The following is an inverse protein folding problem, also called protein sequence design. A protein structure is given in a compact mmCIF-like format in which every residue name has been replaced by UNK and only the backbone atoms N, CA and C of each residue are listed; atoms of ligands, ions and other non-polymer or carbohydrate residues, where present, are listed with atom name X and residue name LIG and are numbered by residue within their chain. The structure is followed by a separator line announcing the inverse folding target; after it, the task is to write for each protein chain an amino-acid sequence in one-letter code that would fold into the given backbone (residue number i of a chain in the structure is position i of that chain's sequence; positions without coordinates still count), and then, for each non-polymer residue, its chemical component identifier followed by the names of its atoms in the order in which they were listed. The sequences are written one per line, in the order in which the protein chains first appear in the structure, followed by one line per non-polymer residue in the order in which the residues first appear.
data_IF_242288802438
#
_entry.id   IF_242288802438
#
_cell.length_a   1.000
_cell.length_b   1.000
_cell.length_c   1.000
_cell.angle_alpha   90.00
_cell.angle_beta   90.00
_cell.angle_gamma   90.00
#
_symmetry.space_group_name_H-M   'P 1'
#
loop_
_entity.id
_entity.type
_entity.pdbx_description
1 polymer ?
#
# COMPACT_ATOMS: atom_id res chain seq x y z
N UNK A 1 55.47 57.40 -5.09
CA UNK A 1 55.79 56.43 -4.60
C UNK A 1 54.77 55.10 -4.65
N UNK A 2 54.48 54.27 -4.90
CA UNK A 2 53.87 53.04 -4.96
C UNK A 2 53.52 52.53 -3.29
N UNK A 3 52.88 51.69 -2.84
CA UNK A 3 52.62 50.51 -2.37
C UNK A 3 51.52 50.15 -2.30
N UNK A 4 50.64 48.89 -3.05
CA UNK A 4 49.69 48.53 -2.74
C UNK A 4 49.25 47.12 -1.93
N UNK A 5 48.22 47.00 -1.53
CA UNK A 5 47.38 45.85 -0.72
C UNK A 5 47.22 46.34 0.63
N UNK A 6 45.68 45.42 1.00
CA UNK A 6 45.42 44.49 0.59
C UNK A 6 43.85 44.80 0.98
N UNK A 7 43.13 44.04 0.56
CA UNK A 7 41.61 43.22 0.90
C UNK A 7 41.40 42.72 2.26
N UNK A 8 40.16 42.96 2.44
CA UNK A 8 39.16 42.04 4.02
C UNK A 8 37.93 42.89 3.29
N UNK A 9 37.26 41.98 2.62
CA UNK A 9 35.86 42.16 2.57
C UNK A 9 35.06 41.23 3.71
N UNK A 10 34.68 41.72 4.63
CA UNK A 10 33.98 40.51 5.64
C UNK A 10 32.59 40.45 5.03
N UNK A 11 32.37 39.59 3.93
CA UNK A 11 31.23 38.83 4.27
C UNK A 11 30.75 38.28 5.29
N UNK A 12 28.71 39.45 5.97
CA UNK A 12 28.20 38.14 6.58
C UNK A 12 27.69 37.00 5.80
N UNK A 13 27.68 35.66 6.51
CA UNK A 13 27.12 34.72 6.15
C UNK A 13 25.26 34.79 7.08
N UNK A 14 24.61 35.56 6.38
CA UNK A 14 22.73 35.46 6.80
C UNK A 14 22.76 34.16 6.23
N UNK A 15 22.69 33.14 7.34
CA UNK A 15 21.79 31.67 7.47
C UNK A 15 19.91 32.04 7.72
N UNK A 16 19.45 32.01 6.27
CA UNK A 16 18.20 32.03 6.24
C UNK A 16 17.98 30.71 6.83
N UNK A 17 17.08 30.74 8.47
CA UNK A 17 16.10 29.78 8.53
C UNK A 17 15.19 29.30 7.89
N UNK A 18 15.16 28.21 6.63
CA UNK A 18 14.09 27.97 6.14
C UNK A 18 13.60 27.32 7.08
N UNK A 19 12.35 28.14 7.83
CA UNK A 19 11.13 27.62 8.82
C UNK A 19 10.17 26.97 7.83
N UNK A 20 10.52 25.57 7.39
CA UNK A 20 9.76 24.72 6.84
C UNK A 20 8.06 24.31 7.72
N UNK A 21 7.41 25.62 7.73
CA UNK A 21 5.94 25.04 8.22
C UNK A 21 4.95 24.55 7.02
N UNK A 22 4.58 23.09 7.20
CA UNK A 22 4.27 22.09 6.57
C UNK A 22 3.78 21.33 7.23
N UNK A 23 3.01 21.35 8.09
CA UNK A 23 2.19 20.35 9.31
C UNK A 23 1.14 21.10 9.39
N UNK A 24 -0.16 20.27 8.74
CA UNK A 24 -1.56 20.31 8.86
C UNK A 24 -1.62 19.21 10.05
N UNK A 25 -2.28 20.70 11.46
CA UNK A 25 -2.31 20.22 12.79
C UNK A 25 -3.87 18.63 12.79
N UNK A 26 -4.40 18.55 11.63
CA UNK A 26 -5.43 17.79 11.35
C UNK A 26 -4.97 16.27 11.33
N UNK A 27 -4.20 15.63 12.04
CA UNK A 27 -3.59 14.05 12.09
C UNK A 27 -3.22 13.99 13.37
N UNK A 28 -3.31 14.99 14.67
CA UNK A 28 -2.40 14.59 16.16
C UNK A 28 -2.68 13.05 16.57
N UNK A 29 -2.63 12.13 15.85
CA UNK A 29 -3.12 10.45 16.07
C UNK A 29 -1.68 9.95 15.81
N UNK A 30 -0.91 9.78 16.59
CA UNK A 30 -0.09 8.42 15.94
C UNK A 30 -0.57 7.27 15.74
N UNK A 31 -0.24 6.79 14.51
CA UNK A 31 -1.07 5.28 13.95
C UNK A 31 -0.87 4.23 15.08
N UNK A 32 -2.15 3.62 15.84
CA UNK A 32 -1.81 2.82 16.49
C UNK A 32 -1.27 1.81 15.97
N UNK A 33 0.62 1.40 16.34
CA UNK A 33 1.25 0.29 15.98
C UNK A 33 1.36 -1.19 16.72
N UNK A 34 0.25 -1.57 15.66
CA UNK A 34 0.68 -2.95 16.26
C UNK A 34 1.41 -3.39 16.37
N UNK A 35 1.60 -4.67 16.56
CA UNK A 35 2.77 -5.83 16.82
C UNK A 35 2.64 -6.73 15.26
N UNK A 36 4.19 -6.80 14.79
CA UNK A 36 4.82 -7.66 13.75
C UNK A 36 4.10 -8.51 13.08
N UNK A 37 3.94 -8.83 11.96
CA UNK A 37 3.09 -9.90 11.38
C UNK A 37 3.93 -11.15 11.88
N UNK A 38 3.29 -11.69 12.13
CA UNK A 38 3.91 -13.53 12.53
C UNK A 38 3.15 -13.89 11.21
N UNK A 39 4.01 -15.63 10.86
CA UNK A 39 3.46 -16.76 10.11
C UNK A 39 2.32 -17.33 11.00
N UNK A 40 1.15 -17.54 10.06
CA UNK A 40 0.21 -17.70 10.56
C UNK A 40 -0.69 -18.88 9.14
N UNK A 41 -1.48 -20.11 9.83
CA UNK A 41 -2.34 -20.66 8.53
C UNK A 41 -3.98 -20.32 8.71
N UNK A 42 -4.53 -20.12 7.52
CA UNK A 42 -5.57 -19.86 7.55
C UNK A 42 -6.35 -20.92 8.10
N UNK A 43 -7.43 -20.50 9.12
CA UNK A 43 -8.04 -21.63 9.95
C UNK A 43 -9.36 -21.79 8.72
N UNK A 44 -10.07 -21.00 7.95
CA UNK A 44 -11.27 -21.31 7.28
C UNK A 44 -10.82 -20.92 5.80
N UNK A 45 -12.15 -21.92 5.29
CA UNK A 45 -12.13 -21.79 3.77
C UNK A 45 -12.16 -20.85 2.97
N UNK A 46 -12.08 -20.86 1.84
CA UNK A 46 -12.63 -19.54 1.11
C UNK A 46 -13.92 -19.08 0.77
N UNK A 47 -14.79 -19.82 0.98
CA UNK A 47 -16.42 -19.41 1.04
C UNK A 47 -16.45 -19.08 2.33
N UNK A 48 -16.15 -19.70 3.35
CA UNK A 48 -16.13 -18.86 4.70
C UNK A 48 -15.21 -17.53 4.77
N UNK A 49 -14.27 -17.31 4.60
CA UNK A 49 -14.00 -16.07 4.08
C UNK A 49 -14.63 -15.43 3.29
N UNK A 50 -15.19 -15.74 2.04
CA UNK A 50 -15.85 -14.58 1.38
C UNK A 50 -17.46 -13.54 1.80
N UNK A 51 -17.78 -15.11 3.12
CA UNK A 51 -18.98 -14.30 3.76
C UNK A 51 -18.54 -13.73 4.83
N UNK A 52 -17.45 -13.08 4.91
CA UNK A 52 -16.86 -12.35 6.40
C UNK A 52 -16.34 -11.16 5.70
N UNK A 53 -16.12 -11.02 4.66
CA UNK A 53 -15.82 -9.56 3.46
C UNK A 53 -16.16 -8.65 2.89
N UNK A 54 -16.44 -7.64 3.87
CA UNK A 54 -17.30 -6.44 4.20
C UNK A 54 -16.21 -4.90 4.13
N UNK A 55 -16.02 -4.53 3.43
CA UNK A 55 -15.55 -3.18 3.67
C UNK A 55 -16.28 -1.84 2.38
N UNK A 56 -16.00 -0.52 3.34
CA UNK A 56 -16.69 0.44 2.50
C UNK A 56 -16.13 0.60 1.33
N UNK A 57 -16.31 0.99 0.49
CA UNK A 57 -16.61 1.49 -1.29
C UNK A 57 -15.93 0.39 -2.07
N UNK A 58 -16.08 -1.33 -1.57
CA UNK A 58 -15.33 -2.36 -2.01
C UNK A 58 -16.34 -3.77 -2.50
N UNK A 59 -16.69 -4.40 -3.18
CA UNK A 59 -17.29 -5.58 -4.47
C UNK A 59 -16.16 -6.27 -4.31
N UNK A 60 -16.71 -7.54 -3.73
CA UNK A 60 -16.01 -9.10 -4.12
C UNK A 60 -16.60 -9.65 -5.15
N UNK A 61 -16.08 -9.56 -6.50
CA UNK A 61 -16.56 -10.76 -7.37
C UNK A 61 -16.03 -12.05 -7.22
N UNK A 62 -15.41 -12.38 -6.90
CA UNK A 62 -14.88 -13.57 -6.61
C UNK A 62 -14.03 -14.06 -5.46
N UNK A 63 -14.34 -15.53 -4.92
CA UNK A 63 -13.39 -15.95 -3.98
C UNK A 63 -13.71 -17.36 -3.73
N UNK A 64 -12.47 -18.19 -4.54
CA UNK A 64 -12.34 -19.12 -5.29
C UNK A 64 -10.84 -19.88 -4.43
N UNK A 65 -11.37 -21.39 -4.31
CA UNK A 65 -10.07 -22.10 -3.52
C UNK A 65 -8.83 -22.28 -5.12
N UNK A 66 -7.88 -21.82 -4.77
CA UNK A 66 -6.65 -22.22 -5.69
C UNK A 66 -5.87 -23.79 -5.32
N UNK A 67 -6.58 -25.09 -5.85
CA UNK A 67 -5.31 -26.10 -5.24
C UNK A 67 -4.17 -25.58 -5.65
N UNK A 68 -3.30 -26.61 -4.72
CA UNK A 68 -1.72 -26.91 -4.69
C UNK A 68 -1.63 -26.95 -5.93
N UNK A 69 -0.73 -26.38 -6.94
CA UNK A 69 0.04 -26.66 -7.98
C UNK A 69 -0.87 -26.23 -9.15
N UNK A 70 -2.32 -25.89 -8.87
CA UNK A 70 -3.25 -25.39 -10.04
C UNK A 70 -2.34 -24.41 -10.50
N UNK A 71 -1.18 -23.52 -9.99
CA UNK A 71 -0.34 -22.15 -10.52
C UNK A 71 0.83 -22.62 -10.31
N UNK A 72 1.77 -22.21 -11.56
CA UNK A 72 3.72 -22.58 -11.19
C UNK A 72 3.94 -21.39 -11.59
N UNK A 73 4.67 -21.25 -10.85
CA UNK A 73 5.51 -19.42 -11.16
C UNK A 73 7.16 -20.30 -11.11
N UNK A 74 8.03 -19.89 -12.42
CA UNK A 74 9.27 -20.11 -12.51
C UNK A 74 9.23 -21.47 -12.42
N UNK A 75 8.33 -22.27 -12.70
CA UNK A 75 8.80 -23.72 -12.93
C UNK A 75 8.32 -24.51 -11.11
N UNK A 76 8.01 -23.87 -10.13
CA UNK A 76 7.66 -24.12 -9.04
C UNK A 76 6.23 -24.04 -8.53
N UNK A 77 5.58 -25.07 -8.51
CA UNK A 77 4.02 -24.86 -7.86
C UNK A 77 4.00 -24.34 -6.95
N UNK A 78 2.88 -23.29 -6.77
CA UNK A 78 2.43 -22.42 -5.98
C UNK A 78 1.01 -23.62 -4.94
N UNK A 79 1.60 -23.48 -3.89
CA UNK A 79 0.45 -24.10 -2.64
C UNK A 79 -0.73 -23.76 -2.72
N UNK A 80 -1.70 -24.24 -2.13
CA UNK A 80 -3.09 -23.83 -2.01
C UNK A 80 -3.47 -22.76 -1.67
N UNK A 81 -4.21 -22.02 -2.05
CA UNK A 81 -4.30 -20.47 -1.68
C UNK A 81 -5.72 -19.77 -2.19
N UNK A 82 -6.40 -19.17 -1.58
CA UNK A 82 -7.45 -18.28 -2.08
C UNK A 82 -7.16 -17.08 -2.76
N UNK A 83 -8.13 -17.11 -3.89
CA UNK A 83 -7.76 -16.12 -5.32
C UNK A 83 -9.39 -15.26 -4.84
N UNK A 84 -8.92 -13.83 -5.02
CA UNK A 84 -9.60 -13.07 -4.67
C UNK A 84 -9.89 -11.81 -5.22
N UNK A 85 -11.22 -11.74 -6.10
CA UNK A 85 -11.25 -10.65 -7.01
C UNK A 85 -12.18 -9.94 -6.75
N UNK A 86 -11.71 -8.98 -7.20
CA UNK A 86 -13.21 -7.48 -6.50
C UNK A 86 -12.83 -6.15 -7.64
N UNK A 87 -13.24 -5.04 -7.09
CA UNK A 87 -13.16 -3.52 -7.15
C UNK A 87 -13.41 -3.09 -6.38
N UNK A 88 -12.79 -1.42 -6.27
CA UNK A 88 -13.28 -0.73 -5.31
C UNK A 88 -13.26 0.54 -5.75
N UNK A 89 -14.10 1.51 -5.26
CA UNK A 89 -14.20 2.84 -5.24
C UNK A 89 -14.73 3.36 -7.01
N UNK A 90 -16.24 2.10 -7.34
CA UNK A 90 -16.61 2.71 -8.10
C UNK A 90 -17.47 3.74 -8.10
N UNK A 91 -17.20 4.59 -9.14
CA UNK A 91 -18.09 6.24 -10.10
C UNK A 91 -18.28 6.48 -11.28
N UNK A 92 -19.51 7.07 -11.41
CA UNK A 92 -19.37 7.44 -13.05
C UNK A 92 -18.83 8.57 -12.86
N UNK A 93 -18.02 8.72 -14.17
CA UNK A 93 -17.88 10.13 -14.63
C UNK A 93 -18.69 10.89 -14.99
N UNK A 94 -18.41 12.43 -14.37
CA UNK A 94 -19.49 13.27 -15.13
C UNK A 94 -18.79 13.83 -16.47
N UNK A 95 -17.89 13.63 -16.62
CA UNK A 95 -17.21 13.61 -17.95
C UNK A 95 -18.23 13.16 -19.39
N UNK A 96 -17.68 12.15 -19.20
CA UNK A 96 -18.12 10.99 -20.20
C UNK A 96 -19.37 9.92 -20.16
N UNK A 97 -19.76 10.33 -18.80
CA UNK A 97 -20.73 9.78 -18.40
C UNK A 97 -20.31 7.54 -18.03
N UNK A 98 -18.87 7.19 -18.20
CA UNK A 98 -19.23 5.73 -18.11
C UNK A 98 -18.27 5.20 -16.48
N UNK A 99 -18.60 4.60 -16.40
CA UNK A 99 -18.41 3.84 -14.71
C UNK A 99 -16.70 3.61 -14.78
N UNK A 100 -16.50 3.83 -13.94
CA UNK A 100 -14.74 3.29 -13.78
C UNK A 100 -15.05 2.56 -12.31
N UNK A 101 -13.78 1.79 -12.17
CA UNK A 101 -13.80 0.98 -10.86
C UNK A 101 -11.93 1.07 -10.58
N UNK A 102 -11.62 0.54 -9.62
CA UNK A 102 -10.31 0.11 -9.47
C UNK A 102 -10.39 -1.62 -9.09
N UNK A 103 -9.81 -2.48 -10.29
CA UNK A 103 -10.10 -3.75 -10.27
C UNK A 103 -9.00 -4.00 -9.77
N UNK A 104 -9.20 -5.44 -8.24
CA UNK A 104 -8.19 -6.15 -8.09
C UNK A 104 -8.02 -7.45 -8.32
N UNK A 105 -7.07 -7.95 -7.67
CA UNK A 105 -6.98 -9.53 -7.28
C UNK A 105 -6.04 -9.65 -6.33
N UNK A 106 -6.12 -10.89 -5.64
CA UNK A 106 -5.04 -10.84 -4.20
C UNK A 106 -4.99 -12.33 -4.27
N UNK A 107 -3.82 -13.04 -3.70
CA UNK A 107 -4.01 -14.45 -3.37
C UNK A 107 -3.41 -14.41 -2.01
N UNK A 108 -4.24 -15.06 -1.07
CA UNK A 108 -3.99 -15.31 0.08
C UNK A 108 -3.53 -17.36 0.08
N UNK A 109 -2.59 -17.04 0.92
CA UNK A 109 -2.43 -18.54 1.19
C UNK A 109 -2.80 -19.22 2.49
N UNK A 110 -2.69 -20.55 2.29
CA UNK A 110 -3.05 -21.27 3.01
C UNK A 110 -2.29 -21.47 4.32
N UNK A 111 -1.42 -21.31 3.92
CA UNK A 111 0.37 -21.29 4.61
C UNK A 111 0.89 -19.96 4.52
N UNK A 112 0.28 -18.59 5.49
CA UNK A 112 0.88 -17.34 5.22
C UNK A 112 2.00 -17.54 6.31
N UNK A 113 3.19 -16.96 5.11
CA UNK A 113 4.79 -16.31 6.13
C UNK A 113 4.37 -15.49 6.61
N UNK A 114 3.37 -14.63 6.99
CA UNK A 114 4.04 -12.89 7.15
C UNK A 114 3.92 -12.06 6.36
N UNK A 115 3.98 -12.08 5.81
CA UNK A 115 4.13 -10.94 4.42
C UNK A 115 3.37 -10.86 3.85
N UNK A 116 3.06 -9.45 3.28
CA UNK A 116 2.28 -9.10 2.31
C UNK A 116 3.37 -8.56 0.85
N UNK A 117 2.73 -8.77 -0.08
CA UNK A 117 3.40 -8.40 -1.56
C UNK A 117 2.34 -7.97 -2.43
N UNK A 118 2.74 -6.89 -3.57
CA UNK A 118 1.72 -6.20 -3.95
C UNK A 118 2.45 -5.76 -5.01
#
# INVERSE_FOLDING_TARGET
MNKQSAFLCIAPITAAMLAGCGGDDSVNSAPTHLSAATPAAMAQTCDALAAKLAYANTSFTSVTTAAAGALTVAGKPIAEHCVIEGKMNERVSTVDGKTYAIGFEMRLPKAWNGRFFY
#
